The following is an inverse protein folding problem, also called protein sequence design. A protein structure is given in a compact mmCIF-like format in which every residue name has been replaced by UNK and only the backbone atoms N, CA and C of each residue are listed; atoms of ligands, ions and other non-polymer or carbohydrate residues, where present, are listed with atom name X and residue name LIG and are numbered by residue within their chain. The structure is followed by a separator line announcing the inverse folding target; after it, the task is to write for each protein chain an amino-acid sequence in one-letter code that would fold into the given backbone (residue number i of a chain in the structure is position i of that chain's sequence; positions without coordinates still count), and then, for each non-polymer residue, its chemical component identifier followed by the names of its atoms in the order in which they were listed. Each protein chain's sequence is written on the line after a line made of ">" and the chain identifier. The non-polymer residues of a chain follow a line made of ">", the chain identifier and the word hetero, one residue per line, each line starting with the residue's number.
data_IF_635784865924
#
_entry.id   IF_635784865924
#
_cell.length_a   1.000
_cell.length_b   1.000
_cell.length_c   1.000
_cell.angle_alpha   90.00
_cell.angle_beta   90.00
_cell.angle_gamma   90.00
#
_symmetry.space_group_name_H-M   'P 1'
#
loop_
_entity.id
_entity.type
_entity.pdbx_description
1 polymer ?
#
# COMPACT_ATOMS: atom_id res chain seq x y z
N UNK A 1 -21.74 17.86 15.04
CA UNK A 1 -20.54 17.47 14.36
C UNK A 1 -20.41 15.96 14.17
N UNK A 2 -20.67 15.35 13.41
CA UNK A 2 -20.13 13.91 13.10
C UNK A 2 -19.13 13.50 13.30
N UNK A 3 -18.70 12.42 14.47
CA UNK A 3 -17.59 11.68 15.56
C UNK A 3 -17.02 10.59 14.45
N UNK A 4 -16.05 10.73 13.63
CA UNK A 4 -15.16 9.99 12.63
C UNK A 4 -14.08 9.41 13.19
N UNK A 5 -13.70 7.93 12.64
CA UNK A 5 -12.40 7.41 13.22
C UNK A 5 -12.15 6.28 11.76
N UNK A 6 -11.03 6.10 11.67
CA UNK A 6 -10.73 5.20 11.02
C UNK A 6 -10.10 3.47 11.95
N UNK A 7 -10.29 2.76 10.99
CA UNK A 7 -11.19 0.72 11.69
C UNK A 7 -9.59 0.08 10.84
N UNK A 8 -8.81 -0.54 11.66
CA UNK A 8 -8.08 -2.23 11.32
C UNK A 8 -8.61 -3.13 11.50
N UNK A 9 -9.10 -4.30 10.97
CA UNK A 9 -9.07 -5.43 11.52
C UNK A 9 -8.01 -6.48 11.89
N UNK A 10 -8.12 -7.01 13.38
CA UNK A 10 -6.93 -8.34 13.32
C UNK A 10 -5.87 -8.18 12.95
N UNK A 11 -4.58 -8.61 11.64
CA UNK A 11 -3.58 -8.24 11.86
C UNK A 11 -2.68 -8.11 10.59
N UNK A 12 -4.01 -7.23 10.06
CA UNK A 12 -4.12 -6.42 8.70
C UNK A 12 -2.84 -4.96 8.38
N UNK A 13 -1.42 -5.61 9.35
CA UNK A 13 -0.75 -4.76 9.42
C UNK A 13 -0.34 -3.92 8.16
N UNK A 14 -0.48 -4.40 6.91
CA UNK A 14 -0.43 -3.34 5.69
C UNK A 14 -1.11 -2.76 5.50
N UNK A 15 -2.71 -2.10 6.23
CA UNK A 15 -3.32 -0.99 6.55
C UNK A 15 -2.94 0.25 6.97
N UNK A 16 -1.88 -0.17 7.87
CA UNK A 16 -1.61 0.56 9.03
C UNK A 16 -0.81 2.17 8.24
N UNK A 17 -0.35 1.27 7.12
CA UNK A 17 0.35 2.74 6.37
C UNK A 17 -0.39 3.45 5.79
N UNK A 18 -1.97 2.92 5.86
CA UNK A 18 -2.89 3.98 5.11
C UNK A 18 -3.86 4.59 5.69
N UNK A 19 -4.61 3.79 7.08
CA UNK A 19 -5.08 4.25 7.70
C UNK A 19 -4.57 5.07 8.87
N UNK A 20 -3.25 5.00 9.45
CA UNK A 20 -2.27 6.09 10.60
C UNK A 20 -2.34 7.58 10.33
N UNK A 21 -1.53 7.56 8.60
CA UNK A 21 -1.46 8.89 8.03
C UNK A 21 -3.05 9.33 7.86
N UNK A 22 -4.03 8.36 7.32
CA UNK A 22 -5.05 9.59 7.23
C UNK A 22 -5.85 9.86 8.72
N UNK A 23 -5.41 9.18 9.70
CA UNK A 23 -6.20 9.32 10.97
C UNK A 23 -5.13 10.79 11.26
N UNK A 24 -4.35 10.73 11.54
CA UNK A 24 -3.18 11.81 11.64
C UNK A 24 -3.61 13.04 10.78
N UNK A 25 -4.07 12.69 9.27
CA UNK A 25 -3.91 14.07 9.03
C UNK A 25 -5.53 14.92 9.32
N UNK A 26 -6.63 13.62 9.39
CA UNK A 26 -7.93 14.05 9.66
C UNK A 26 -8.17 14.76 11.12
N UNK A 27 -7.24 14.51 12.04
CA UNK A 27 -7.22 14.73 13.38
C UNK A 27 -8.35 13.87 13.92
N UNK A 28 -8.33 12.35 13.68
CA UNK A 28 -9.48 11.22 14.00
C UNK A 28 -8.59 10.22 14.84
N UNK A 29 -9.56 9.09 15.63
CA UNK A 29 -8.78 8.45 16.60
C UNK A 29 -8.79 6.90 15.24
N UNK A 30 -7.72 6.33 15.55
CA UNK A 30 -7.39 4.76 15.01
C UNK A 30 -8.39 3.69 15.67
N UNK A 31 -9.31 3.48 15.14
CA UNK A 31 -9.49 1.84 15.99
C UNK A 31 -8.42 0.31 16.09
N UNK A 32 -8.16 0.26 16.55
CA UNK A 32 -7.58 -1.45 16.35
C UNK A 32 -8.49 -2.75 17.22
N UNK A 33 -8.52 -3.86 16.93
CA UNK A 33 -8.76 -4.86 17.21
C UNK A 33 -7.44 -6.07 17.92
N UNK A 34 -6.23 -5.30 17.59
CA UNK A 34 -5.64 -6.28 17.92
C UNK A 34 -4.22 -5.41 18.67
N UNK A 35 -3.62 -5.92 19.73
CA UNK A 35 -2.50 -5.52 20.64
C UNK A 35 -1.04 -5.39 19.79
N UNK A 36 -1.00 -6.13 18.69
CA UNK A 36 -0.02 -5.98 17.57
C UNK A 36 0.26 -4.90 16.97
N UNK A 37 -1.07 -4.81 16.47
CA UNK A 37 -1.83 -3.24 15.63
C UNK A 37 -1.28 -2.49 16.34
N UNK A 38 -2.01 -2.03 17.37
CA UNK A 38 -1.68 -1.21 18.29
C UNK A 38 -0.33 -0.54 18.69
N UNK A 39 0.58 -1.63 18.59
CA UNK A 39 1.77 -1.35 19.23
C UNK A 39 2.80 -0.99 18.12
N UNK A 40 2.79 -1.68 17.13
CA UNK A 40 3.01 -0.88 15.73
C UNK A 40 2.76 0.46 15.40
N UNK A 41 1.23 0.96 15.57
CA UNK A 41 0.60 2.21 15.14
C UNK A 41 1.87 3.00 16.41
N UNK A 42 1.43 2.59 17.55
CA UNK A 42 2.51 3.44 18.54
C UNK A 42 3.86 3.79 18.53
N UNK A 43 4.68 2.86 17.77
CA UNK A 43 5.55 2.88 17.64
C UNK A 43 6.36 3.70 16.44
N UNK A 44 5.20 3.75 15.38
CA UNK A 44 5.36 4.21 13.63
C UNK A 44 4.83 5.76 13.73
N UNK A 45 3.71 6.30 14.68
CA UNK A 45 2.29 6.89 14.36
C UNK A 45 2.35 7.06 15.29
N UNK A 46 3.02 7.56 16.30
CA UNK A 46 2.86 8.09 18.21
C UNK A 46 1.72 9.40 18.43
N UNK A 47 1.85 9.69 16.96
CA UNK A 47 0.42 10.89 17.15
C UNK A 47 -0.94 10.81 17.27
N UNK A 48 -0.79 9.59 16.49
CA UNK A 48 -2.48 8.66 16.15
C UNK A 48 -2.77 8.45 17.71
N UNK A 49 -4.21 8.64 18.26
CA UNK A 49 -4.76 8.42 18.92
C UNK A 49 -5.31 7.30 19.11
N UNK A 50 -4.92 5.82 19.30
CA UNK A 50 -5.17 4.71 19.17
C UNK A 50 -6.07 4.20 20.38
N UNK A 51 -7.55 3.32 19.87
CA UNK A 51 -8.16 2.81 21.10
C UNK A 51 -8.55 1.86 20.65
N UNK A 52 -7.80 0.07 21.17
CA UNK A 52 -7.59 -1.01 21.14
C UNK A 52 -9.06 -1.32 21.86
N UNK A 53 -10.00 -2.54 20.88
CA UNK A 53 -11.22 -2.79 20.93
C UNK A 53 -11.42 -4.12 20.66
N UNK A 54 -11.64 -4.90 21.35
CA UNK A 54 -12.24 -6.32 21.60
C UNK A 54 -13.10 -6.51 20.32
N UNK A 55 -12.65 -7.38 19.29
CA UNK A 55 -13.99 -7.92 18.27
C UNK A 55 -15.13 -8.19 19.04
N UNK A 56 -15.75 -8.41 19.58
CA UNK A 56 -17.28 -8.86 20.01
C UNK A 56 -18.08 -7.52 20.44
N UNK A 57 -16.51 -6.39 20.46
CA UNK A 57 -17.36 -4.87 21.24
C UNK A 57 -17.70 -4.43 20.13
N UNK A 58 -16.64 -4.42 18.72
CA UNK A 58 -16.60 -3.23 18.03
C UNK A 58 -17.98 -2.60 17.70
N UNK A 59 -19.02 -3.76 17.20
CA UNK A 59 -20.03 -2.84 16.62
C UNK A 59 -21.14 -1.77 17.59
N UNK A 60 -20.90 -2.49 19.21
CA UNK A 60 -21.44 -1.25 20.17
C UNK A 60 -20.81 -0.60 20.30
N UNK A 61 -19.61 -0.27 20.12
CA UNK A 61 -18.66 0.75 20.69
C UNK A 61 -18.71 1.43 19.30
N UNK A 62 -18.44 0.99 17.85
CA UNK A 62 -19.05 1.79 16.94
C UNK A 62 -20.16 2.64 16.96
N UNK A 63 -21.23 1.96 17.31
CA UNK A 63 -22.31 2.51 17.14
C UNK A 63 -22.82 3.57 18.13
N UNK A 64 -22.28 3.63 19.30
CA UNK A 64 -22.00 4.66 20.36
C UNK A 64 -21.44 5.49 20.55
N UNK A 65 -20.29 5.79 19.26
CA UNK A 65 -19.20 6.85 19.21
C UNK A 65 -19.04 7.63 18.17
N UNK A 66 -19.36 6.68 17.66
CA UNK A 66 -19.31 7.14 15.73
C UNK A 66 -19.96 7.49 14.56
N UNK A 67 -19.96 7.93 14.08
CA UNK A 67 -21.23 8.19 12.65
C UNK A 67 -20.37 8.08 11.38
N UNK A 68 -19.22 8.11 11.59
CA UNK A 68 -18.53 7.81 9.95
C UNK A 68 -16.94 7.07 10.40
N UNK A 69 -16.87 5.95 9.98
CA UNK A 69 -15.73 4.72 9.63
C UNK A 69 -15.07 4.60 8.58
N UNK A 70 -13.65 5.32 8.67
CA UNK A 70 -12.68 4.69 6.90
C UNK A 70 -12.04 3.73 7.38
N UNK A 71 -12.35 2.53 6.61
CA UNK A 71 -11.69 1.19 6.12
C UNK A 71 -11.14 1.25 5.01
N UNK A 72 -10.27 0.40 5.15
CA UNK A 72 -9.90 -0.60 3.38
C UNK A 72 -10.23 -1.75 3.42
N UNK A 73 -11.57 -2.34 4.26
CA UNK A 73 -12.41 -3.30 4.12
C UNK A 73 -13.76 -3.26 3.31
N UNK A 74 -13.56 -3.49 2.16
CA UNK A 74 -15.50 -3.69 1.52
C UNK A 74 -16.08 -3.90 2.75
N UNK A 75 -17.50 -2.99 2.47
CA UNK A 75 -18.63 -2.97 2.63
C UNK A 75 -19.31 -4.32 3.26
N UNK A 76 -19.64 -5.00 2.71
CA UNK A 76 -19.45 -6.56 3.10
C UNK A 76 -18.71 -7.38 3.94
N UNK A 77 -17.42 -6.96 3.65
CA UNK A 77 -16.52 -7.91 4.75
C UNK A 77 -16.88 -6.63 6.00
N UNK A 78 -16.30 -5.92 6.09
CA UNK A 78 -16.52 -4.80 7.15
C UNK A 78 -18.12 -4.98 8.37
N UNK A 79 -19.23 -5.17 7.38
CA UNK A 79 -20.23 -5.56 8.36
C UNK A 79 -20.24 -7.09 8.91
N UNK A 80 -19.69 -8.25 8.21
CA UNK A 80 -19.50 -9.42 8.94
C UNK A 80 -18.32 -9.22 9.92
N UNK A 81 -17.31 -8.84 9.61
CA UNK A 81 -16.19 -8.43 11.20
C UNK A 81 -16.64 -7.76 12.24
N UNK A 82 -17.99 -6.60 11.84
CA UNK A 82 -18.36 -6.07 12.94
C UNK A 82 -20.08 -6.91 13.38
N UNK A 83 -20.20 -7.98 13.14
CA UNK A 83 -21.57 -8.96 13.10
C UNK A 83 -22.84 -8.01 12.95
N UNK A 84 -22.56 -6.73 12.21
CA UNK A 84 -23.79 -5.93 11.97
C UNK A 84 -24.91 -6.70 11.19
N UNK A 85 -25.86 -7.33 11.63
CA UNK A 85 -26.74 -7.98 11.09
C UNK A 85 -27.58 -6.30 10.58
N UNK A 86 -28.09 -6.45 8.92
CA UNK A 86 -28.69 -5.46 8.52
C UNK A 86 -30.20 -5.26 9.66
N UNK A 87 -30.52 -6.06 10.32
CA UNK A 87 -31.62 -6.27 11.10
C UNK A 87 -31.71 -4.71 12.23
N UNK A 88 -30.81 -3.84 12.18
CA UNK A 88 -30.66 -2.84 13.42
C UNK A 88 -30.99 -1.57 12.77
N UNK A 89 -32.44 -1.30 12.25
CA UNK A 89 -33.31 0.10 11.46
C UNK A 89 -32.18 1.46 12.39
N UNK A 90 -31.38 1.45 12.87
CA UNK A 90 -31.10 2.22 14.38
C UNK A 90 -30.08 3.27 14.21
N UNK A 91 -28.72 2.12 13.44
CA UNK A 91 -27.59 3.24 13.13
C UNK A 91 -27.33 3.89 11.80
N UNK A 92 -26.84 5.11 11.95
CA UNK A 92 -26.70 5.77 10.49
C UNK A 92 -24.98 5.42 10.74
N UNK A 93 -24.53 4.38 10.91
CA UNK A 93 -22.93 4.17 10.38
C UNK A 93 -23.01 4.54 9.21
N UNK A 94 -21.74 5.37 8.33
CA UNK A 94 -21.27 5.54 7.14
C UNK A 94 -20.12 4.91 7.19
N UNK A 95 -19.96 3.63 6.51
CA UNK A 95 -18.12 2.99 6.10
C UNK A 95 -18.22 4.13 4.75
N UNK A 96 -17.15 4.05 4.61
CA UNK A 96 -16.37 4.66 3.91
C UNK A 96 -14.54 3.91 3.60
N UNK A 97 -14.86 3.86 2.36
CA UNK A 97 -13.46 2.66 1.89
C UNK A 97 -12.54 3.74 1.42
N UNK A 98 -11.73 2.91 1.82
CA UNK A 98 -9.72 3.54 1.70
C UNK A 98 -9.33 2.81 0.66
N UNK A 99 -8.57 3.49 -0.09
CA UNK A 99 -7.65 2.79 -1.18
C UNK A 99 -6.19 2.18 -0.18
N UNK A 100 -5.68 0.82 0.05
CA UNK A 100 -4.60 0.12 0.05
C UNK A 100 -3.28 0.03 -0.47
N UNK A 101 -3.70 1.27 -1.79
CA UNK A 101 -2.44 1.46 -2.82
C UNK A 101 -3.43 1.06 -4.36
N UNK A 102 -2.30 1.75 -5.34
CA UNK A 102 -2.76 1.92 -6.02
C UNK A 102 -2.05 0.92 -7.16
N UNK A 103 -2.87 -0.18 -7.93
CA UNK A 103 -2.15 -1.70 -8.30
C UNK A 103 -2.73 -1.66 -9.93
N UNK A 104 -1.60 -2.18 -10.40
CA UNK A 104 -1.82 -2.52 -11.78
C UNK A 104 -2.52 -4.16 -12.02
N UNK A 105 -2.73 -5.02 -10.93
CA UNK A 105 -3.82 -6.20 -10.47
C UNK A 105 -5.26 -5.90 -11.05
N UNK A 106 -5.91 -6.97 -10.93
CA UNK A 106 -7.44 -7.05 -11.14
C UNK A 106 -7.76 -6.51 -12.07
N UNK A 107 -7.11 -6.17 -13.46
CA UNK A 107 -7.58 -6.12 -14.63
C UNK A 107 -8.52 -7.04 -15.41
N UNK A 108 -8.06 -8.78 -15.21
CA UNK A 108 -7.82 -9.71 -15.72
C UNK A 108 -9.27 -10.55 -14.36
N UNK A 109 -9.02 -9.54 -13.35
CA UNK A 109 -10.03 -10.44 -12.34
C UNK A 109 -10.98 -10.04 -11.42
N UNK A 110 -11.65 -10.63 -10.78
CA UNK A 110 -12.41 -9.71 -9.85
C UNK A 110 -11.81 -9.03 -8.83
N UNK A 111 -11.83 -7.82 -8.55
CA UNK A 111 -11.45 -7.59 -7.77
C UNK A 111 -12.02 -5.71 -7.16
N UNK A 112 -12.23 -4.54 -7.84
CA UNK A 112 -12.53 -3.85 -8.10
C UNK A 112 -14.13 -3.59 -8.22
N UNK A 113 -14.89 -5.05 -8.32
CA UNK A 113 -16.38 -5.25 -8.06
C UNK A 113 -17.05 -5.22 -6.69
N UNK A 114 -15.06 -5.78 -5.87
CA UNK A 114 -16.32 -6.13 -4.25
C UNK A 114 -16.53 -5.02 -3.88
N UNK A 115 -16.30 -3.84 -4.60
CA UNK A 115 -16.77 -2.34 -4.44
C UNK A 115 -18.13 -1.50 -4.73
N UNK A 116 -18.84 -3.09 -5.22
CA UNK A 116 -20.25 -2.78 -5.70
C UNK A 116 -21.25 -2.62 -4.75
N UNK A 117 -20.82 -2.23 -3.31
CA UNK A 117 -21.73 -1.67 -2.42
C UNK A 117 -21.31 -0.76 -1.83
N UNK A 118 -20.19 -0.15 -1.67
CA UNK A 118 -19.63 0.64 -1.48
C UNK A 118 -20.40 2.26 -1.71
N UNK A 119 -20.79 3.13 -1.09
CA UNK A 119 -22.03 4.18 -1.07
C UNK A 119 -20.79 5.53 -1.40
N UNK A 120 -19.72 5.54 -0.93
CA UNK A 120 -18.42 6.62 -0.78
C UNK A 120 -17.11 6.22 -0.80
N UNK A 121 -15.84 6.12 -1.36
CA UNK A 121 -15.03 5.91 -2.14
C UNK A 121 -13.82 6.63 -1.98
N UNK A 122 -12.66 6.75 -0.80
CA UNK A 122 -11.75 7.31 -1.02
C UNK A 122 -10.55 6.99 -2.68
N UNK A 123 -9.82 7.87 -3.24
CA UNK A 123 -9.55 7.61 -4.28
C UNK A 123 -7.91 7.90 -4.46
N UNK A 124 -6.89 7.25 -4.87
CA UNK A 124 -5.80 8.46 -5.05
C UNK A 124 -5.83 9.25 -5.99
N UNK A 125 -6.29 8.91 -7.37
CA UNK A 125 -6.37 10.14 -8.61
C UNK A 125 -7.52 9.55 -9.69
N UNK A 126 -7.30 9.51 -10.67
CA UNK A 126 -7.73 9.66 -11.97
C UNK A 126 -8.12 8.25 -12.44
N UNK A 127 -6.56 7.68 -12.48
CA UNK A 127 -6.12 6.27 -12.73
C UNK A 127 -7.26 5.38 -11.58
N UNK A 128 -7.75 5.92 -10.57
CA UNK A 128 -8.49 4.60 -9.72
C UNK A 128 -9.57 4.94 -10.64
N UNK A 129 -10.09 6.33 -10.71
CA UNK A 129 -11.81 6.92 -10.83
C UNK A 129 -11.48 5.54 -12.46
N UNK A 130 -10.75 6.02 -13.54
CA UNK A 130 -10.72 5.26 -14.58
C UNK A 130 -10.96 3.91 -14.58
N UNK A 131 -10.06 2.91 -13.40
CA UNK A 131 -10.42 1.50 -13.06
C UNK A 131 -11.05 1.15 -12.74
N UNK A 132 -11.89 1.79 -11.31
CA UNK A 132 -13.62 1.75 -10.94
C UNK A 132 -14.68 1.83 -12.22
N UNK A 133 -14.41 2.98 -12.83
CA UNK A 133 -14.97 3.07 -14.06
C UNK A 133 -14.82 1.61 -14.81
N UNK A 134 -13.90 1.20 -15.66
CA UNK A 134 -13.55 0.20 -16.39
C UNK A 134 -14.33 -0.65 -15.78
N UNK A 135 -14.08 -1.28 -14.56
CA UNK A 135 -15.11 -2.68 -14.05
C UNK A 135 -16.30 -2.36 -13.34
N UNK A 136 -17.05 -1.31 -13.99
CA UNK A 136 -18.55 -1.01 -13.52
C UNK A 136 -18.74 -0.83 -12.18
N UNK A 137 -17.63 -0.40 -11.15
CA UNK A 137 -18.04 -0.10 -9.57
C UNK A 137 -17.49 0.92 -9.53
N UNK A 138 -17.95 2.23 -10.30
CA UNK A 138 -17.72 3.50 -10.39
C UNK A 138 -19.53 4.28 -10.80
N UNK A 139 -20.13 3.56 -11.32
CA UNK A 139 -22.02 4.22 -11.20
C UNK A 139 -22.32 3.89 -10.18
N UNK A 140 -22.38 2.98 -9.24
CA UNK A 140 -23.08 2.97 -7.78
C UNK A 140 -22.42 4.04 -6.49
N UNK A 141 -20.80 4.63 -6.71
CA UNK A 141 -20.61 5.23 -6.22
C UNK A 141 -21.93 6.59 -5.77
N UNK A 142 -22.23 7.20 -4.60
CA UNK A 142 -22.44 8.49 -4.72
C UNK A 142 -21.78 9.15 -4.42
N UNK A 143 -20.55 8.99 -4.00
CA UNK A 143 -19.24 9.82 -3.59
C UNK A 143 -18.00 9.36 -3.67
N UNK A 144 -17.13 10.75 -4.69
CA UNK A 144 -15.59 9.39 -4.47
C UNK A 144 -14.94 10.76 -4.45
N UNK A 145 -13.93 10.86 -3.53
CA UNK A 145 -12.88 11.42 -2.61
C UNK A 145 -11.63 11.59 -3.05
N UNK A 146 -11.23 12.70 -3.96
CA UNK A 146 -9.77 12.10 -4.33
C UNK A 146 -8.86 12.73 -3.30
N UNK A 147 -8.28 11.96 -3.03
CA UNK A 147 -6.87 12.04 -1.53
C UNK A 147 -5.60 12.24 -1.83
N UNK A 148 -5.42 11.79 -3.36
CA UNK A 148 -3.74 11.88 -3.57
C UNK A 148 -2.82 11.41 -2.78
N UNK A 149 -1.85 11.99 -2.77
CA UNK A 149 -0.19 11.07 -1.86
C UNK A 149 -0.23 11.77 -0.55
N UNK A 150 -1.42 11.39 0.07
CA UNK A 150 -1.62 11.84 2.20
C UNK A 150 -0.30 11.04 2.64
N UNK A 151 0.03 10.16 1.95
CA UNK A 151 1.15 8.81 3.06
C UNK A 151 2.25 9.76 2.50
N UNK A 152 3.17 10.32 1.57
CA UNK A 152 3.81 10.73 1.62
C UNK A 152 3.96 12.42 2.48
N UNK A 153 2.73 12.73 2.13
CA UNK A 153 2.29 14.40 2.89
C UNK A 153 2.92 13.89 4.09
N UNK A 154 2.26 12.69 4.78
CA UNK A 154 2.57 12.27 6.55
C UNK A 154 4.04 12.42 6.59
N UNK A 155 4.48 11.38 5.64
CA UNK A 155 6.15 10.79 5.30
C UNK A 155 6.87 12.05 5.96
N UNK A 156 6.39 12.99 5.22
CA UNK A 156 7.08 14.61 4.50
C UNK A 156 6.99 15.23 5.90
N UNK A 157 6.24 15.36 6.66
CA UNK A 157 6.35 15.82 7.78
C UNK A 157 6.72 15.15 9.13
N UNK A 158 6.74 14.17 9.23
CA UNK A 158 7.69 13.38 9.87
C UNK A 158 8.68 12.83 9.01
N UNK A 159 9.17 13.03 8.52
CA UNK A 159 10.47 12.74 8.36
C UNK A 159 11.99 11.95 8.82
N UNK A 160 12.35 13.06 9.50
CA UNK A 160 13.40 12.97 10.72
C UNK A 160 13.44 11.64 11.51
N UNK A 161 12.32 11.24 12.26
CA UNK A 161 11.96 10.33 12.71
C UNK A 161 12.14 8.85 11.97
N UNK A 162 10.83 8.64 11.29
CA UNK A 162 10.78 7.70 10.23
C UNK A 162 12.21 7.25 9.63
N UNK A 163 12.64 8.10 8.73
CA UNK A 163 14.01 7.88 8.34
C UNK A 163 15.40 7.56 9.42
N UNK A 164 15.25 7.82 10.75
CA UNK A 164 15.60 7.24 11.87
C UNK A 164 15.39 5.82 12.32
N UNK A 165 13.98 5.36 12.16
CA UNK A 165 13.81 4.03 12.60
C UNK A 165 14.25 3.02 11.19
N UNK A 166 14.14 3.69 10.02
CA UNK A 166 14.21 2.59 9.30
C UNK A 166 16.06 2.48 8.93
N UNK A 167 16.64 3.92 9.20
CA UNK A 167 18.30 3.62 9.25
C UNK A 167 18.72 2.50 10.48
N UNK A 168 17.79 2.33 11.63
CA UNK A 168 18.41 1.74 12.67
C UNK A 168 18.29 0.11 12.20
N UNK A 169 17.92 -0.02 11.14
CA UNK A 169 17.71 -1.34 10.67
C UNK A 169 18.73 -2.48 10.00
N UNK A 170 19.52 -1.53 10.30
CA UNK A 170 20.96 -2.43 9.17
C UNK A 170 22.56 -1.34 9.33
N UNK A 171 23.48 -1.77 9.27
CA UNK A 171 24.08 -1.09 8.75
C UNK A 171 24.80 -1.23 7.58
N UNK A 172 24.58 -0.68 6.38
CA UNK A 172 25.74 -1.24 5.49
C UNK A 172 26.31 -0.13 4.84
N UNK A 173 27.05 -0.77 3.72
CA UNK A 173 28.22 0.12 3.96
C UNK A 173 27.58 1.89 2.57
N UNK A 174 28.41 2.55 1.76
CA UNK A 174 27.91 3.60 1.32
C UNK A 174 27.47 3.25 -0.33
N UNK A 175 27.34 2.00 -0.55
CA UNK A 175 27.03 1.29 -1.58
C UNK A 175 25.27 1.54 -2.32
N UNK A 176 25.34 1.48 -3.62
CA UNK A 176 23.94 1.87 -3.72
C UNK A 176 22.98 0.52 -3.45
N UNK A 177 22.01 1.02 -3.22
CA UNK A 177 20.81 -0.06 -2.40
C UNK A 177 19.62 -0.08 -3.63
N UNK A 178 19.69 -1.46 -3.74
CA UNK A 178 18.47 -2.02 -4.09
C UNK A 178 17.29 -2.76 -3.07
N UNK A 179 16.36 -1.58 -3.79
CA UNK A 179 14.83 -2.25 -3.15
C UNK A 179 14.00 -3.62 -3.77
N UNK A 180 14.01 -5.01 -3.41
CA UNK A 180 13.44 -5.39 -4.18
C UNK A 180 11.92 -5.71 -3.25
N UNK A 181 11.14 -5.51 -3.76
CA UNK A 181 9.57 -6.09 -3.49
C UNK A 181 8.32 -6.81 -4.68
N UNK A 182 8.96 -7.92 -4.26
CA UNK A 182 8.19 -8.70 -4.91
C UNK A 182 6.41 -8.53 -4.57
N UNK A 183 5.56 -8.64 -5.71
CA UNK A 183 4.30 -9.49 -5.28
C UNK A 183 4.01 -10.84 -4.68
N UNK A 184 3.07 -11.00 -4.10
CA UNK A 184 2.84 -12.28 -3.75
C UNK A 184 2.00 -13.13 -4.47
N UNK A 185 1.89 -14.59 -4.61
CA UNK A 185 1.85 -15.34 -5.53
C UNK A 185 0.11 -15.46 -5.60
N UNK A 186 -0.51 -14.63 -6.22
CA UNK A 186 -2.15 -14.35 -6.25
C UNK A 186 -2.70 -15.11 -7.53
N UNK A 187 -3.98 -15.13 -8.10
CA UNK A 187 -4.82 -15.79 -8.77
C UNK A 187 -4.25 -15.31 -9.81
N UNK A 188 -3.52 -14.02 -10.38
CA UNK A 188 -2.94 -13.42 -11.56
C UNK A 188 -1.98 -13.94 -11.70
N UNK A 189 -0.84 -14.81 -10.90
CA UNK A 189 0.73 -15.22 -11.23
C UNK A 189 1.70 -14.28 -11.46
N UNK A 190 1.48 -13.29 -10.96
CA UNK A 190 2.31 -12.23 -11.19
C UNK A 190 3.89 -11.91 -10.40
N UNK A 191 3.73 -12.67 -9.66
CA UNK A 191 4.98 -12.70 -8.22
C UNK A 191 6.34 -13.18 -9.12
N UNK A 192 7.48 -12.23 -8.47
CA UNK A 192 8.66 -12.69 -9.07
C UNK A 192 9.33 -13.61 -8.19
N UNK A 193 9.27 -13.57 -7.16
CA UNK A 193 9.76 -14.29 -5.62
C UNK A 193 9.90 -15.45 -5.78
N UNK A 194 9.23 -16.30 -6.40
CA UNK A 194 10.13 -18.05 -6.87
C UNK A 194 10.82 -17.79 -7.72
N UNK A 195 10.90 -16.90 -8.58
CA UNK A 195 11.68 -17.21 -9.99
C UNK A 195 13.31 -16.34 -9.68
N UNK A 196 13.47 -15.31 -8.82
CA UNK A 196 14.64 -14.85 -8.65
C UNK A 196 14.98 -14.27 -7.66
N UNK A 197 14.43 -14.79 -6.57
CA UNK A 197 14.82 -14.59 -5.01
C UNK A 197 16.31 -15.07 -4.48
N UNK A 198 16.25 -16.04 -4.70
CA UNK A 198 17.55 -16.72 -4.30
C UNK A 198 18.71 -16.53 -5.14
N UNK A 199 18.16 -16.36 -6.52
CA UNK A 199 19.53 -15.74 -7.41
C UNK A 199 19.84 -14.86 -6.90
N UNK A 200 18.89 -13.67 -6.90
CA UNK A 200 19.12 -12.32 -6.38
C UNK A 200 20.19 -12.25 -5.14
N UNK A 201 19.63 -12.81 -4.49
CA UNK A 201 20.52 -13.21 -3.05
C UNK A 201 22.09 -13.37 -3.16
N UNK A 202 22.32 -15.05 -4.06
CA UNK A 202 23.30 -15.60 -3.86
C UNK A 202 24.40 -15.17 -5.01
N UNK A 203 23.92 -14.60 -5.86
CA UNK A 203 24.47 -13.41 -7.08
C UNK A 203 24.72 -12.31 -6.54
N UNK A 204 24.49 -11.62 -5.62
CA UNK A 204 24.24 -10.17 -5.19
C UNK A 204 26.09 -9.64 -4.84
N UNK A 205 26.34 -9.16 -6.15
CA UNK A 205 28.02 -8.41 -5.86
C UNK A 205 28.31 -7.31 -4.74
N UNK A 206 29.32 -7.28 -4.17
CA UNK A 206 29.56 -6.48 -3.44
C UNK A 206 29.62 -5.38 -3.04
N UNK A 207 29.53 -4.63 -4.25
CA UNK A 207 29.60 -2.77 -4.50
C UNK A 207 27.95 -2.25 -4.71
N UNK A 208 27.00 -3.58 -4.35
CA UNK A 208 25.42 -3.27 -4.35
C UNK A 208 25.51 -3.73 -2.76
N UNK A 209 24.22 -2.98 -2.62
CA UNK A 209 23.50 -3.63 -1.24
C UNK A 209 21.90 -3.71 -1.58
N UNK A 210 21.29 -4.58 -1.27
CA UNK A 210 20.20 -5.49 -1.38
C UNK A 210 19.28 -5.30 0.09
N UNK A 211 17.72 -4.76 0.35
CA UNK A 211 16.92 -4.76 1.00
C UNK A 211 15.70 -5.59 0.04
N UNK A 212 14.93 -7.01 0.89
CA UNK A 212 13.68 -7.00 0.42
C UNK A 212 12.79 -6.98 1.11
N UNK A 213 12.15 -6.98 1.03
CA UNK A 213 10.64 -6.81 1.37
C UNK A 213 9.83 -7.58 0.92
N UNK A 214 8.99 -8.49 1.73
CA UNK A 214 8.05 -9.34 1.30
C UNK A 214 6.29 -9.20 1.76
N UNK A 215 5.88 -9.47 0.91
CA UNK A 215 4.48 -8.94 1.24
C UNK A 215 4.18 -10.34 2.32
N UNK A 216 3.27 -9.85 3.41
CA UNK A 216 2.41 -10.31 4.70
C UNK A 216 1.99 -11.76 3.73
N UNK A 217 1.40 -11.86 2.64
CA UNK A 217 0.42 -13.18 1.99
C UNK A 217 1.95 -14.15 1.57
N UNK A 218 3.12 -12.95 1.57
CA UNK A 218 4.13 -14.34 0.72
C UNK A 218 4.57 -15.44 1.29
N UNK A 219 3.98 -15.59 2.83
CA UNK A 219 4.37 -16.73 3.31
C UNK A 219 3.12 -17.15 4.20
N UNK A 220 2.75 -18.39 3.89
CA UNK A 220 1.31 -19.03 5.00
C UNK A 220 2.08 -19.35 6.32
N UNK A 221 3.42 -19.12 6.63
CA UNK A 221 4.32 -19.77 7.92
C UNK A 221 5.08 -18.34 8.20
N UNK A 222 4.93 -17.45 9.32
CA UNK A 222 6.40 -16.67 9.77
C UNK A 222 7.86 -17.33 9.41
N UNK A 223 7.59 -18.48 10.39
CA UNK A 223 8.95 -19.19 10.30
C UNK A 223 9.90 -19.11 9.05
N UNK A 224 9.09 -19.11 7.79
CA UNK A 224 9.84 -18.96 6.63
C UNK A 224 11.02 -17.55 6.24
N UNK A 225 10.25 -16.24 6.82
CA UNK A 225 11.44 -15.24 7.35
C UNK A 225 12.83 -15.46 7.87
N UNK A 226 12.38 -16.31 9.21
CA UNK A 226 13.11 -16.63 10.09
C UNK A 226 14.19 -17.67 9.49
N UNK A 227 13.83 -18.81 8.37
CA UNK A 227 14.88 -19.41 7.88
C UNK A 227 15.38 -18.87 6.72
N UNK A 228 15.17 -17.74 6.05
CA UNK A 228 16.01 -16.84 5.59
C UNK A 228 16.84 -16.28 5.77
N UNK A 229 16.63 -15.29 7.08
CA UNK A 229 17.04 -14.70 7.84
C UNK A 229 18.31 -15.40 8.45
N UNK A 230 18.25 -16.60 8.74
CA UNK A 230 19.42 -17.27 9.26
C UNK A 230 19.59 -17.95 8.27
N UNK A 231 19.39 -18.31 7.01
CA UNK A 231 20.12 -18.82 5.84
C UNK A 231 21.47 -17.41 5.40
N UNK A 232 20.49 -16.45 5.11
CA UNK A 232 21.94 -15.14 4.97
C UNK A 232 22.32 -14.54 6.00
N UNK A 233 21.83 -14.62 7.69
CA UNK A 233 22.77 -14.12 7.97
C UNK A 233 23.81 -13.48 7.90
N UNK A 234 25.19 -14.00 7.07
CA UNK A 234 26.57 -13.66 7.12
C UNK A 234 26.49 -11.94 5.99
N UNK A 235 25.70 -12.62 5.00
CA UNK A 235 25.55 -11.54 3.84
C UNK A 235 25.51 -9.94 4.46
N UNK A 236 26.21 -9.35 5.17
CA UNK A 236 26.37 -8.05 5.45
C UNK A 236 26.15 -6.61 4.33
N UNK A 237 25.71 -7.01 3.38
CA UNK A 237 24.81 -6.26 2.47
C UNK A 237 23.92 -6.58 2.37
N UNK A 238 22.79 -7.74 2.52
CA UNK A 238 21.90 -8.00 2.29
C UNK A 238 20.97 -7.53 3.61
N UNK A 239 19.31 -6.78 3.54
CA UNK A 239 18.31 -7.02 4.50
C UNK A 239 17.44 -7.75 3.84
N UNK A 240 16.53 -8.75 4.56
CA UNK A 240 15.77 -9.15 4.32
C UNK A 240 15.16 -8.43 5.25
N UNK A 241 13.88 -7.55 5.09
CA UNK A 241 13.36 -6.60 5.87
C UNK A 241 12.19 -7.16 6.96
N UNK A 242 12.46 -6.61 8.04
CA UNK A 242 11.42 -7.20 9.40
C UNK A 242 10.23 -6.76 8.87
N UNK A 243 9.14 -6.89 9.89
CA UNK A 243 7.56 -6.53 9.75
C UNK A 243 8.25 -4.70 9.98
N UNK A 244 8.20 -3.82 8.64
CA UNK A 244 7.80 -1.93 9.01
C UNK A 244 6.86 -1.55 8.07
N UNK A 245 5.60 -1.23 8.67
CA UNK A 245 4.33 -0.23 7.98
C UNK A 245 5.50 0.58 7.13
N UNK A 246 5.76 1.54 7.68
CA UNK A 246 5.81 3.10 7.24
C UNK A 246 6.89 2.49 5.43
N UNK A 247 6.21 2.59 4.41
CA UNK A 247 6.93 2.83 3.09
C UNK A 247 7.86 3.61 2.75
N UNK A 248 7.13 4.58 2.96
CA UNK A 248 8.37 6.22 2.72
C UNK A 248 9.79 6.48 2.90
N UNK A 249 9.74 5.98 4.21
CA UNK A 249 11.54 5.84 4.44
C UNK A 249 12.40 4.51 3.71
N UNK A 250 11.68 3.80 3.80
CA UNK A 250 12.37 2.51 2.56
C UNK A 250 12.20 3.57 1.44
N UNK A 251 11.17 3.70 0.81
CA UNK A 251 11.49 4.34 -1.01
C UNK A 251 12.72 5.40 -0.59
N UNK A 252 12.45 6.52 0.38
CA UNK A 252 13.74 7.34 0.03
C UNK A 252 14.84 7.49 0.63
N UNK A 253 15.03 5.84 1.61
CA UNK A 253 16.17 5.43 1.91
C UNK A 253 17.31 4.47 0.68
N UNK A 254 16.49 4.25 -0.39
CA UNK A 254 16.68 2.87 -1.46
C UNK A 254 17.44 3.55 -2.66
N UNK A 255 18.49 3.63 -3.27
CA UNK A 255 18.44 4.11 -5.03
C UNK A 255 17.74 3.70 -6.16
N UNK A 256 17.15 2.10 -5.93
CA UNK A 256 17.00 1.07 -7.24
C UNK A 256 15.91 0.47 -6.44
N UNK A 257 14.91 0.68 -7.64
CA UNK A 257 13.71 0.15 -7.19
C UNK A 257 13.96 -1.63 -7.78
N UNK A 258 13.56 -2.41 -8.27
CA UNK A 258 13.29 -3.67 -8.16
C UNK A 258 12.10 -3.88 -7.69
N UNK A 259 10.92 -4.69 -8.64
CA UNK A 259 9.88 -4.99 -8.45
C UNK A 259 9.30 -5.86 -9.27
N UNK A 260 8.04 -6.37 -9.77
CA UNK A 260 7.22 -6.83 -10.95
C UNK A 260 5.96 -5.64 -10.88
N UNK A 261 5.20 -5.74 -10.28
CA UNK A 261 3.54 -5.54 -10.54
C UNK A 261 2.87 -5.33 -9.06
N UNK A 262 3.92 -4.64 -7.87
CA UNK A 262 3.67 -4.32 -6.55
C UNK A 262 3.27 -3.00 -7.18
N UNK A 263 2.17 -2.75 -5.91
CA UNK A 263 1.53 -1.17 -5.50
C UNK A 263 2.63 -0.02 -5.19
N UNK A 264 3.75 -0.56 -3.97
CA UNK A 264 4.68 -0.14 -3.66
C UNK A 264 5.45 0.74 -4.93
N UNK A 265 5.34 0.30 -6.03
CA UNK A 265 6.07 1.01 -7.00
C UNK A 265 5.31 1.76 -7.59
N UNK A 266 4.34 2.55 -7.68
CA UNK A 266 3.43 3.37 -7.53
C UNK A 266 4.19 4.35 -6.76
N UNK A 267 4.00 4.05 -5.31
CA UNK A 267 4.42 4.93 -4.60
C UNK A 267 6.08 5.59 -4.29
N UNK A 268 6.92 4.67 -5.43
CA UNK A 268 8.26 5.14 -5.69
C UNK A 268 8.61 6.34 -6.21
N UNK A 269 7.29 6.34 -7.47
CA UNK A 269 7.32 7.15 -9.00
C UNK A 269 7.55 8.69 -7.81
N UNK A 270 6.80 9.29 -6.96
CA UNK A 270 7.58 10.04 -5.55
C UNK A 270 8.97 10.46 -5.98
N UNK A 271 10.37 9.50 -6.19
CA UNK A 271 11.61 9.77 -5.84
C UNK A 271 11.84 10.23 -6.87
N UNK A 272 11.55 9.58 -8.13
CA UNK A 272 12.09 10.04 -9.43
C UNK A 272 13.56 9.07 -9.91
N UNK A 273 13.46 8.08 -8.83
CA UNK A 273 14.67 6.99 -9.12
C UNK A 273 14.34 6.12 -10.52
N UNK A 274 15.90 5.24 -10.21
CA UNK A 274 15.70 4.75 -11.85
C UNK A 274 14.54 3.13 -11.27
N UNK A 275 13.78 2.29 -11.60
CA UNK A 275 13.22 1.31 -11.35
C UNK A 275 13.83 0.13 -12.54
N UNK A 276 12.98 -0.97 -11.88
CA UNK A 276 13.46 -2.43 -12.81
C UNK A 276 12.53 -2.86 -12.82
N UNK A 277 11.55 -3.63 -13.90
CA UNK A 277 10.68 -4.55 -13.40
C UNK A 277 10.25 -6.11 -14.17
N UNK A 278 10.27 -6.71 -13.42
CA UNK A 278 10.52 -8.31 -13.55
C UNK A 278 9.62 -8.84 -14.35
N UNK A 279 9.28 -8.82 -15.67
CA UNK A 279 8.58 -9.96 -16.48
C UNK A 279 8.10 -11.20 -16.91
N UNK A 280 7.69 -11.74 -15.53
CA UNK A 280 7.69 -13.35 -15.60
C UNK A 280 6.61 -13.61 -16.64
N UNK A 281 5.77 -13.31 -17.44
CA UNK A 281 4.89 -13.53 -18.00
C UNK A 281 5.12 -12.74 -19.42
N UNK A 282 6.36 -11.88 -19.92
CA UNK A 282 6.61 -11.14 -20.93
C UNK A 282 5.86 -10.65 -21.66
N UNK A 283 4.49 -9.98 -20.92
CA UNK A 283 3.54 -9.19 -21.35
C UNK A 283 4.36 -8.05 -21.57
N UNK A 284 3.49 -6.88 -22.49
CA UNK A 284 3.89 -6.00 -23.40
C UNK A 284 3.07 -4.62 -22.42
N UNK A 285 4.39 -3.44 -21.64
CA UNK A 285 4.20 -2.55 -21.06
C UNK A 285 2.76 -1.72 -22.13
N UNK A 286 3.40 -1.36 -23.31
CA UNK A 286 2.89 -0.61 -24.31
C UNK A 286 1.25 -0.64 -24.77
N UNK A 287 1.21 -2.17 -24.64
CA UNK A 287 -0.49 -2.44 -25.05
C UNK A 287 -1.06 -3.05 -23.67
N UNK A 288 -0.56 -3.75 -22.81
CA UNK A 288 -1.26 -4.05 -21.60
C UNK A 288 -1.83 -3.24 -20.51
N UNK A 289 -2.76 -2.87 -20.12
CA UNK A 289 -2.99 -1.73 -19.36
C UNK A 289 -2.60 -2.18 -17.43
N UNK A 290 -2.57 -3.85 -17.40
CA UNK A 290 -1.90 -4.00 -16.15
C UNK A 290 -0.48 -4.02 -16.12
N UNK A 291 -0.04 -3.12 -16.47
CA UNK A 291 1.56 -3.28 -17.08
C UNK A 291 1.64 -1.75 -16.87
N UNK A 292 1.03 -0.62 -16.47
CA UNK A 292 1.80 0.69 -17.05
C UNK A 292 2.09 1.16 -15.75
N UNK A 293 2.96 0.25 -15.16
CA UNK A 293 4.04 1.18 -13.89
C UNK A 293 5.01 0.46 -14.28
N UNK A 294 5.23 -0.44 -14.89
CA UNK A 294 6.32 -1.16 -15.97
C UNK A 294 6.83 0.09 -16.71
N UNK A 295 6.24 0.92 -17.61
CA UNK A 295 6.67 1.90 -18.82
C UNK A 295 7.41 2.77 -17.81
N UNK A 296 7.30 2.95 -16.54
CA UNK A 296 8.05 3.69 -15.51
C UNK A 296 10.02 3.43 -15.47
N UNK A 297 10.33 2.64 -16.20
CA UNK A 297 11.57 1.87 -15.68
C UNK A 297 11.94 0.65 -16.79
N UNK A 298 13.12 -0.03 -16.71
CA UNK A 298 13.48 -0.80 -17.90
C UNK A 298 12.73 -2.15 -17.35
N UNK A 299 12.27 -2.91 -18.04
CA UNK A 299 11.77 -4.26 -18.09
C UNK A 299 12.35 -5.71 -18.72
N UNK A 300 12.85 -5.83 -17.56
CA UNK A 300 13.41 -7.60 -17.72
C UNK A 300 12.69 -8.18 -17.76
N UNK A 301 13.12 -9.60 -18.75
CA UNK A 301 12.37 -10.24 -19.17
C UNK A 301 13.41 -11.87 -18.73
N UNK A 302 12.76 -13.56 -18.77
CA UNK A 302 12.96 -14.25 -17.52
C UNK A 302 14.21 -14.64 -18.44
N UNK A 303 14.31 -14.47 -19.90
CA UNK A 303 16.25 -14.78 -20.40
C UNK A 303 17.17 -14.22 -19.74
N UNK A 304 16.68 -13.05 -18.92
CA UNK A 304 18.11 -12.21 -18.64
C UNK A 304 18.07 -12.11 -17.55
N UNK A 305 17.27 -13.04 -16.75
CA UNK A 305 17.29 -12.68 -14.91
C UNK A 305 18.38 -13.21 -14.42
N UNK A 306 19.07 -13.98 -15.43
CA UNK A 306 21.01 -14.04 -14.99
C UNK A 306 21.74 -12.82 -15.45
N UNK A 307 20.95 -11.78 -15.29
CA UNK A 307 21.88 -10.49 -15.95
C UNK A 307 20.99 -9.04 -15.40
N UNK A 308 20.29 -9.56 -14.16
CA UNK A 308 19.61 -8.33 -13.58
C UNK A 308 20.65 -7.39 -13.13
N UNK A 309 22.11 -7.57 -12.40
CA UNK A 309 23.02 -6.65 -12.01
C UNK A 309 23.60 -6.15 -13.54
N UNK A 310 23.94 -6.89 -14.06
CA UNK A 310 24.86 -6.17 -15.33
C UNK A 310 23.57 -4.97 -16.02
N UNK A 311 22.29 -5.65 -15.85
CA UNK A 311 21.30 -4.55 -16.55
C UNK A 311 21.12 -3.20 -15.57
N UNK A 312 21.07 -3.69 -14.38
CA UNK A 312 20.63 -2.03 -13.62
C UNK A 312 22.28 -1.60 -13.29
N UNK A 313 23.62 -1.63 -14.03
CA UNK A 313 24.66 -1.02 -13.62
C UNK A 313 24.90 -0.66 -15.44
N UNK A 314 24.38 -1.41 -16.67
CA UNK A 314 24.49 -0.52 -17.42
C UNK A 314 23.53 0.22 -18.43
N UNK A 315 22.28 0.45 -17.06
CA UNK A 315 20.92 1.28 -17.67
C UNK A 315 21.21 2.20 -16.93
N UNK A 316 21.12 3.30 -18.34
CA UNK A 316 21.08 5.14 -17.35
C UNK A 316 20.02 5.27 -17.07
N UNK A 317 19.55 5.69 -15.76
CA UNK A 317 18.34 6.17 -15.43
C UNK A 317 17.25 7.35 -16.04
N UNK A 318 17.90 7.91 -16.57
CA UNK A 318 17.67 9.40 -17.31
C UNK A 318 16.73 9.16 -17.92
N UNK A 319 15.98 7.79 -18.59
CA UNK A 319 14.94 7.96 -20.00
C UNK A 319 13.60 7.84 -19.27
N UNK A 320 13.19 7.98 -18.12
CA UNK A 320 12.03 7.66 -18.26
C UNK A 320 11.64 8.47 -16.65
N UNK A 321 11.77 9.82 -16.28
CA UNK A 321 11.14 10.79 -16.24
C UNK A 321 10.38 11.35 -16.31
N UNK A 322 9.64 11.95 -17.66
CA UNK A 322 8.90 11.99 -18.19
C UNK A 322 7.29 11.38 -18.01
N UNK A 323 7.49 9.85 -18.28
CA UNK A 323 6.69 8.97 -17.90
C UNK A 323 6.49 8.55 -16.97
N UNK A 324 7.21 8.50 -15.42
CA UNK A 324 7.80 8.73 -14.07
C UNK A 324 6.02 9.99 -13.56
N UNK A 325 6.98 11.02 -14.09
CA UNK A 325 5.90 12.45 -13.94
C UNK A 325 4.62 12.04 -13.99
N UNK A 326 4.23 11.98 -15.58
CA UNK A 326 2.90 11.62 -16.32
C UNK A 326 2.42 10.49 -15.20
N UNK A 327 2.70 9.22 -15.07
CA UNK A 327 2.43 8.76 -14.38
C UNK A 327 1.93 9.05 -12.27
N UNK A 328 2.71 9.86 -12.07
CA UNK A 328 2.69 9.72 -10.91
C UNK A 328 1.59 11.30 -10.72
N UNK A 329 1.05 12.03 -11.43
CA UNK A 329 0.14 12.90 -11.87
C UNK A 329 -1.42 12.11 -12.06
N UNK A 330 -1.20 10.97 -12.92
CA UNK A 330 -2.56 10.50 -12.84
C UNK A 330 -2.91 9.92 -12.05
N UNK A 331 -2.05 9.47 -10.75
CA UNK A 331 -2.20 8.93 -9.82
C UNK A 331 -2.57 8.89 -8.06
N UNK A 332 -1.55 10.57 -8.22
CA UNK A 332 -1.87 11.20 -7.11
C UNK A 332 -2.17 12.19 -7.18
N UNK A 333 -2.36 12.99 -8.43
CA UNK A 333 -3.14 14.09 -9.12
C UNK A 333 -3.34 15.21 -7.61
N UNK A 334 -4.43 16.16 -8.41
CA UNK A 334 -4.69 16.90 -7.52
C UNK A 334 -5.69 16.23 -5.92
N UNK A 335 -6.31 16.88 -5.08
CA UNK A 335 -6.58 16.41 -3.48
C UNK A 335 -7.72 17.21 -3.78
N UNK A 336 -8.76 16.58 -3.04
CA UNK A 336 -9.94 17.26 -2.24
C UNK A 336 -9.54 17.30 -0.76
N UNK A 337 -10.25 18.62 -0.66
CA UNK A 337 -10.44 18.63 1.02
C UNK A 337 -11.28 17.24 1.84
N UNK A 338 -10.22 16.46 2.23
CA UNK A 338 -11.30 14.94 2.15
C UNK A 338 -12.21 15.23 3.68
N UNK A 339 -11.96 15.81 4.80
CA UNK A 339 -13.01 16.38 5.81
C UNK A 339 -13.96 16.48 5.43
N UNK A 340 -14.01 17.86 4.40
CA UNK A 340 -14.88 19.10 4.46
C UNK A 340 -16.13 18.33 3.41
N UNK A 341 -15.51 17.13 2.48
CA UNK A 341 -16.42 16.83 1.33
C UNK A 341 -16.82 15.30 2.51
N UNK A 342 -16.73 14.95 3.09
CA UNK A 342 -16.60 13.93 3.84
C UNK A 342 -18.36 14.54 4.75
N UNK A 343 -18.00 15.78 5.66
CA UNK A 343 -19.09 16.05 6.18
C UNK A 343 -20.19 16.90 5.29
N UNK A 344 -19.48 17.12 4.19
CA UNK A 344 -20.57 17.46 3.09
C UNK A 344 -21.82 16.62 2.74
N UNK A 345 -21.02 15.81 2.89
CA UNK A 345 -22.16 14.70 1.84
C UNK A 345 -22.90 13.63 3.23
N UNK A 346 -22.23 13.33 4.50
CA UNK A 346 -23.41 13.17 5.12
C UNK A 346 -24.31 13.80 5.92
N UNK A 347 -23.93 15.22 6.10
CA UNK A 347 -25.22 16.08 6.14
C UNK A 347 -25.95 15.68 5.27
N UNK A 348 -25.92 15.98 4.12
CA UNK A 348 -26.83 15.66 2.79
C UNK A 348 -27.71 14.51 3.34
N UNK A 349 -26.85 13.63 3.02
CA UNK A 349 -27.64 11.94 3.59
C UNK A 349 -28.92 12.12 5.06
N UNK A 350 -28.30 12.63 6.11
CA UNK A 350 -28.77 12.81 7.14
C UNK A 350 -30.09 13.81 6.92
N UNK A 351 -30.11 14.45 6.21
CA UNK A 351 -30.97 15.63 5.54
C UNK A 351 -32.16 14.97 4.96
N UNK A 352 -32.42 13.87 4.33
CA UNK A 352 -32.98 12.78 3.52
C UNK A 352 -33.88 11.91 3.87
N UNK A 353 -33.15 11.12 4.86
CA UNK A 353 -33.98 10.50 6.24
C UNK A 353 -34.63 11.14 7.04
#
# INVERSE_FOLDING_TARGET
>A
MPQLATFISHRDFHYIDHLAPLSSLLDIPLIVSSEEVETLVNNFYPEVKVFQVPPLELLSFFNSRFDIIFTCLPTPMFKAITFSLETSDKNNLLNIWCPHGNSDKGHHTLFMEGLNQEKVALVYGQKMIDFLSAKGSYNQLESVITVGNYRYKHYSKHKAALDAHFQSLFSFNSNPIIFYAPTWKDSENNSSFDHVFERLVDDLPDHFNLIVKLHPNTFSSPELLEIFSFRYSQKKNLLILPEFPPIYPILNGVDIYLGDMSSIGYDFLTFRKPMFFLNIQKRNPKTDPSLQLAQCGTVINPQDFDKIYSIIENCSPIGFTKEQDALYDAVFGAEDPIKENVLQYYEQTQAIS
#
